data_IF_772322866854
#
_entry.id   IF_772322866854
#
_cell.length_a   1.000
_cell.length_b   1.000
_cell.length_c   1.000
_cell.angle_alpha   90.00
_cell.angle_beta   90.00
_cell.angle_gamma   90.00
#
_symmetry.space_group_name_H-M   'P 1'
#
loop_
_entity.id
_entity.type
_entity.pdbx_description
1 polymer ?
#
# COMPACT_ATOMS: atom_id res chain seq x y z
N UNK A 1 -17.45 -21.56 17.46
CA UNK A 1 -17.45 -21.10 16.25
C UNK A 1 -16.64 -19.35 16.22
N UNK A 2 -15.48 -19.18 15.57
CA UNK A 2 -14.86 -17.47 15.31
C UNK A 2 -15.82 -17.23 14.09
N UNK A 3 -16.82 -16.47 14.36
CA UNK A 3 -18.07 -15.40 13.50
C UNK A 3 -16.71 -14.32 13.05
N UNK A 4 -15.39 -14.72 12.93
CA UNK A 4 -14.27 -13.22 12.18
C UNK A 4 -14.56 -13.35 10.81
N UNK A 5 -15.63 -12.57 10.42
CA UNK A 5 -15.56 -11.86 8.76
C UNK A 5 -13.81 -11.20 8.81
N UNK A 6 -13.36 -11.70 8.22
CA UNK A 6 -12.00 -11.35 8.12
C UNK A 6 -11.75 -9.99 7.17
N UNK A 7 -10.33 -9.30 7.56
CA UNK A 7 -10.50 -8.03 6.72
C UNK A 7 -9.22 -7.71 5.98
N UNK A 8 -9.66 -7.92 4.43
CA UNK A 8 -7.94 -7.75 4.41
C UNK A 8 -7.74 -6.31 4.35
N UNK A 9 -6.76 -6.28 4.56
CA UNK A 9 -5.99 -4.05 4.99
C UNK A 9 -4.93 -3.89 4.17
N UNK A 10 -5.05 -2.90 3.51
CA UNK A 10 -4.52 -2.80 2.16
C UNK A 10 -3.74 -0.90 2.57
N UNK A 11 -2.56 -0.68 2.27
CA UNK A 11 -1.97 0.66 2.15
C UNK A 11 -1.77 1.21 0.41
N UNK A 12 -3.05 2.28 0.34
CA UNK A 12 -3.04 2.65 -0.92
C UNK A 12 -2.73 4.19 -0.97
N UNK A 13 -1.17 4.77 -1.57
CA UNK A 13 -1.01 5.72 -2.27
C UNK A 13 -2.24 6.83 -2.30
N UNK A 14 -1.99 8.06 -1.51
CA UNK A 14 -2.83 8.89 -1.54
C UNK A 14 -3.58 9.49 -3.10
N UNK A 15 -2.40 9.35 -4.15
CA UNK A 15 -3.07 9.38 -5.14
C UNK A 15 -3.64 9.35 -6.15
N UNK A 16 -3.80 7.67 -5.89
CA UNK A 16 -4.98 6.89 -6.45
C UNK A 16 -6.17 7.04 -5.78
N UNK A 17 -6.45 7.62 -4.53
CA UNK A 17 -7.49 7.96 -3.29
C UNK A 17 -8.35 8.51 -3.56
N UNK A 18 -9.54 8.99 -4.10
CA UNK A 18 -10.13 9.92 -4.20
C UNK A 18 -11.50 9.70 -3.51
N UNK A 19 -11.80 10.95 -2.43
CA UNK A 19 -13.09 10.82 -1.58
C UNK A 19 -14.10 11.55 -2.55
N UNK A 20 -15.22 10.69 -2.72
CA UNK A 20 -16.28 11.12 -3.49
C UNK A 20 -17.46 10.81 -2.35
N UNK A 21 -19.08 11.67 -2.95
CA UNK A 21 -19.88 11.11 -1.97
C UNK A 21 -21.15 10.56 -2.84
N UNK A 22 -21.43 9.10 -2.36
CA UNK A 22 -22.36 8.05 -3.60
C UNK A 22 -23.93 9.04 -2.96
N UNK A 23 -24.55 9.05 -4.09
CA UNK A 23 -25.96 9.35 -3.23
C UNK A 23 -26.98 8.06 -4.25
N UNK A 24 -27.62 7.31 -3.61
CA UNK A 24 -28.43 6.60 -3.78
C UNK A 24 -29.83 7.46 -4.29
N UNK A 25 -30.82 6.30 -5.54
CA UNK A 25 -31.69 6.70 -5.94
C UNK A 25 -32.76 7.05 -4.95
N UNK A 26 -32.69 6.07 -3.30
CA UNK A 26 -33.41 6.04 -1.97
C UNK A 26 -33.22 7.48 -1.71
N UNK A 27 -32.03 8.76 -2.33
CA UNK A 27 -31.59 9.75 -1.26
C UNK A 27 -30.87 9.58 -0.08
N UNK A 28 -30.41 8.72 0.46
CA UNK A 28 -29.30 8.20 1.48
C UNK A 28 -28.05 8.66 0.48
N UNK A 29 -27.00 9.19 1.17
CA UNK A 29 -25.88 9.57 0.81
C UNK A 29 -24.80 8.85 1.73
N UNK A 30 -23.79 8.48 1.05
CA UNK A 30 -22.34 8.05 1.95
C UNK A 30 -20.93 8.38 1.45
N UNK A 31 -20.39 8.42 2.04
CA UNK A 31 -19.10 8.74 1.63
C UNK A 31 -18.20 8.15 1.38
N UNK A 32 -17.71 7.57 0.53
CA UNK A 32 -16.86 6.35 -0.29
C UNK A 32 -15.40 7.15 -0.63
N UNK A 33 -14.09 6.30 -0.76
CA UNK A 33 -12.92 6.01 -1.34
C UNK A 33 -13.49 5.41 -2.66
N UNK A 34 -13.00 6.44 -3.88
CA UNK A 34 -12.85 5.86 -5.14
C UNK A 34 -11.11 5.55 -5.12
N UNK A 35 -10.69 4.00 -5.80
CA UNK A 35 -9.04 3.87 -6.13
C UNK A 35 -8.81 3.37 -7.02
N UNK A 36 -8.17 4.80 -7.59
CA UNK A 36 -7.79 4.41 -9.38
C UNK A 36 -6.73 3.73 -9.35
N UNK A 37 -6.76 2.22 -10.12
CA UNK A 37 -5.32 1.42 -10.45
C UNK A 37 -4.24 2.20 -11.29
N UNK A 38 -3.26 2.42 -11.03
CA UNK A 38 -2.26 3.06 -12.09
C UNK A 38 -1.96 1.84 -13.62
N UNK A 39 -1.31 2.48 -14.21
CA UNK A 39 -0.80 1.44 -15.38
C UNK A 39 0.33 0.70 -14.25
N UNK A 40 0.18 -0.83 -14.71
CA UNK A 40 1.60 -1.51 -13.94
C UNK A 40 0.67 -2.70 -12.84
N UNK A 41 -0.71 -1.72 -12.32
CA UNK A 41 -1.00 -2.59 -11.36
C UNK A 41 -1.45 -4.17 -12.49
N UNK A 42 -0.72 -5.37 -11.87
CA UNK A 42 -1.11 -6.56 -12.23
C UNK A 42 -1.69 -7.70 -11.00
N UNK A 43 -2.96 -8.15 -11.41
CA UNK A 43 -3.60 -9.15 -10.95
C UNK A 43 -3.83 -10.45 -11.90
N UNK A 44 -3.29 -11.28 -11.12
CA UNK A 44 -3.22 -12.57 -11.63
C UNK A 44 -2.95 -12.37 -13.45
N UNK A 45 -1.43 -12.06 -14.11
CA UNK A 45 -0.83 -11.54 -15.00
C UNK A 45 -1.80 -11.06 -15.82
N UNK A 46 -2.90 -10.41 -15.67
CA UNK A 46 -3.94 -9.34 -16.17
C UNK A 46 -3.58 -8.09 -15.65
N UNK A 47 -3.36 -6.81 -16.63
CA UNK A 47 -2.84 -5.55 -16.62
C UNK A 47 -4.66 -4.94 -16.07
N UNK A 48 -4.65 -4.16 -14.91
CA UNK A 48 -5.29 -3.23 -14.55
C UNK A 48 -5.68 -1.78 -14.34
N UNK A 49 -4.44 -1.44 -15.28
CA UNK A 49 -4.57 -0.25 -15.06
C UNK A 49 -5.66 0.49 -15.89
N UNK A 50 -5.64 1.76 -15.31
CA UNK A 50 -7.28 2.83 -15.58
C UNK A 50 -8.42 1.74 -14.70
N UNK A 51 -8.57 0.70 -13.93
CA UNK A 51 -9.72 0.10 -13.28
C UNK A 51 -9.72 0.72 -12.04
N UNK A 52 -10.78 1.11 -11.49
CA UNK A 52 -11.26 1.11 -10.41
C UNK A 52 -12.19 0.66 -9.39
N UNK A 53 -12.32 0.82 -8.38
CA UNK A 53 -12.98 0.63 -6.97
C UNK A 53 -13.78 1.50 -6.08
N UNK A 54 -14.21 1.27 -5.41
CA UNK A 54 -14.64 2.03 -4.28
C UNK A 54 -14.64 1.03 -3.19
N UNK A 55 -14.58 1.77 -1.92
CA UNK A 55 -15.18 1.27 -0.40
C UNK A 55 -15.80 2.30 0.25
N UNK A 56 -16.35 2.29 1.10
CA UNK A 56 -16.78 2.83 2.27
C UNK A 56 -15.42 4.09 3.25
N UNK A 57 -15.80 5.24 3.18
CA UNK A 57 -15.07 6.18 3.61
C UNK A 57 -14.89 5.64 5.48
N UNK A 58 -13.83 5.27 6.19
CA UNK A 58 -13.76 5.07 7.19
C UNK A 58 -13.40 6.74 8.04
N UNK A 59 -13.51 6.63 9.51
CA UNK A 59 -13.05 8.07 9.58
C UNK A 59 -10.94 7.91 9.64
N UNK A 60 -10.39 6.92 9.61
CA UNK A 60 -8.96 6.62 9.71
C UNK A 60 -8.79 7.06 8.36
N UNK A 61 -9.15 6.59 7.07
CA UNK A 61 -8.80 6.54 5.83
C UNK A 61 -8.91 7.75 5.36
N UNK A 62 -9.73 8.60 6.09
CA UNK A 62 -10.23 10.45 5.47
C UNK A 62 -9.20 10.91 6.74
N UNK A 63 -8.80 10.63 7.43
CA UNK A 63 -7.71 11.65 8.47
C UNK A 63 -6.29 10.92 7.37
N UNK A 64 -5.85 9.79 6.86
CA UNK A 64 -4.69 9.34 6.17
C UNK A 64 -5.15 10.13 4.98
N UNK A 65 -6.07 10.38 4.25
CA UNK A 65 -6.02 11.46 2.85
C UNK A 65 -5.68 12.91 3.06
N UNK A 66 -6.44 13.32 4.53
CA UNK A 66 -6.42 14.68 5.25
C UNK A 66 -4.35 14.95 4.63
N UNK A 67 -4.13 14.09 5.68
CA UNK A 67 -2.48 13.85 6.01
C UNK A 67 -1.86 13.87 4.93
N UNK A 68 -2.42 13.54 3.74
CA UNK A 68 -1.47 13.30 2.61
C UNK A 68 -0.38 12.27 2.64
N UNK A 69 -0.81 10.64 3.33
CA UNK A 69 -0.26 9.75 4.06
C UNK A 69 -1.08 8.53 2.96
N UNK A 70 -0.32 7.28 2.76
CA UNK A 70 -0.96 6.20 2.72
C UNK A 70 -2.25 5.94 3.25
N UNK A 71 -3.11 5.69 2.24
CA UNK A 71 -4.29 5.91 3.00
C UNK A 71 -4.87 4.40 3.38
N UNK A 72 -5.04 3.78 4.43
CA UNK A 72 -5.83 2.78 4.88
C UNK A 72 -7.31 1.93 4.06
N UNK A 73 -7.19 1.40 3.57
CA UNK A 73 -8.13 0.74 3.05
C UNK A 73 -8.59 -0.60 3.36
N UNK A 74 -9.81 -1.28 3.78
CA UNK A 74 -10.20 -2.58 4.55
C UNK A 74 -11.28 -2.66 3.39
N UNK A 75 -10.98 -4.25 3.16
CA UNK A 75 -11.92 -4.91 1.86
C UNK A 75 -12.50 -6.19 3.27
N UNK A 76 -13.68 -6.57 2.95
CA UNK A 76 -14.05 -8.06 3.29
C UNK A 76 -13.63 -8.88 3.01
N UNK A 77 -12.63 -9.90 3.37
CA UNK A 77 -12.17 -11.31 3.18
C UNK A 77 -12.89 -12.45 2.41
N UNK A 78 -13.94 -12.62 2.50
CA UNK A 78 -14.84 -13.38 2.07
C UNK A 78 -15.54 -12.83 1.05
N UNK A 79 -15.44 -11.59 0.91
CA UNK A 79 -16.32 -10.80 -0.51
C UNK A 79 -14.97 -10.62 -1.34
N UNK A 80 -15.49 -11.00 -2.64
CA UNK A 80 -15.09 -10.15 -3.54
C UNK A 80 -15.13 -8.72 -4.02
N UNK A 81 -13.70 -8.33 -4.66
CA UNK A 81 -13.94 -6.89 -4.93
C UNK A 81 -14.52 -6.73 -6.96
N UNK A 82 -15.39 -5.98 -6.63
CA UNK A 82 -15.55 -5.53 -7.78
C UNK A 82 -14.69 -4.23 -8.61
N UNK A 83 -13.73 -4.27 -9.59
CA UNK A 83 -13.82 -3.34 -10.09
C UNK A 83 -14.31 -2.75 -11.50
N UNK A 84 -13.93 -1.61 -11.86
CA UNK A 84 -14.51 -1.24 -12.69
C UNK A 84 -13.92 -0.23 -13.92
N UNK A 85 -14.19 -0.41 -15.01
CA UNK A 85 -13.52 0.61 -15.86
C UNK A 85 -14.85 1.73 -16.87
N UNK A 86 -14.56 2.49 -17.36
CA UNK A 86 -15.36 3.61 -18.72
C UNK A 86 -16.65 3.88 -17.65
N UNK A 87 -17.57 4.66 -18.57
CA UNK A 87 -18.59 4.99 -17.86
C UNK A 87 -19.93 4.81 -19.04
N UNK A 88 -21.34 5.00 -18.57
CA UNK A 88 -22.30 5.20 -19.00
C UNK A 88 -22.05 3.57 -19.60
N UNK A 89 -22.60 3.03 -21.10
CA UNK A 89 -22.70 1.81 -21.75
C UNK A 89 -21.49 1.21 -21.64
N UNK A 90 -20.34 1.66 -22.11
CA UNK A 90 -19.14 1.20 -22.04
C UNK A 90 -18.63 0.60 -20.90
N UNK A 91 -19.36 0.61 -19.43
CA UNK A 91 -18.58 0.45 -18.36
C UNK A 91 -18.97 -1.49 -18.38
N UNK A 92 -16.84 -1.32 -18.01
CA UNK A 92 -16.65 -2.58 -17.89
C UNK A 92 -16.96 -3.19 -16.21
N UNK A 93 -16.47 -4.67 -15.87
CA UNK A 93 -16.75 -4.48 -14.69
C UNK A 93 -15.68 -6.12 -14.45
N UNK A 94 -15.08 -6.36 -13.69
CA UNK A 94 -13.73 -7.29 -13.34
C UNK A 94 -13.90 -7.32 -12.10
N UNK A 95 -14.12 -8.98 -11.37
CA UNK A 95 -14.72 -9.26 -10.33
C UNK A 95 -13.45 -10.21 -9.77
N UNK A 96 -12.88 -9.28 -8.99
CA UNK A 96 -10.99 -10.52 -8.15
C UNK A 96 -12.10 -11.19 -6.95
N UNK A 97 -11.39 -12.64 -7.20
CA UNK A 97 -12.20 -13.25 -5.81
C UNK A 97 -11.87 -13.37 -4.73
N UNK A 98 -10.46 -13.01 -5.17
CA UNK A 98 -9.62 -13.12 -3.65
C UNK A 98 -9.08 -10.90 -3.47
N UNK A 99 -9.32 -11.17 -2.60
CA UNK A 99 -9.10 -9.84 -2.12
C UNK A 99 -7.58 -9.24 -1.58
N UNK A 100 -6.98 -10.51 -0.91
CA UNK A 100 -5.81 -10.64 -0.85
C UNK A 100 -4.74 -10.65 -2.02
N UNK A 101 -4.79 -11.02 -3.55
CA UNK A 101 -4.34 -10.54 -4.64
C UNK A 101 -4.36 -9.00 -4.98
N UNK A 102 -5.72 -8.27 -4.55
CA UNK A 102 -5.61 -7.36 -4.99
C UNK A 102 -4.80 -6.13 -4.04
N UNK A 103 -4.57 -6.66 -2.75
CA UNK A 103 -3.58 -6.04 -1.65
C UNK A 103 -2.40 -6.51 -2.12
N UNK A 104 -1.83 -7.09 -2.81
CA UNK A 104 -0.49 -7.66 -2.88
C UNK A 104 -0.19 -7.31 -4.51
N UNK A 105 -1.08 -7.11 -5.62
CA UNK A 105 -0.66 -6.28 -6.55
C UNK A 105 -0.73 -4.59 -6.04
N UNK A 106 -1.77 -4.45 -5.38
CA UNK A 106 -1.24 -2.51 -5.21
C UNK A 106 0.26 -2.53 -4.42
N UNK A 107 0.59 -3.58 -3.40
CA UNK A 107 1.88 -3.56 -2.65
C UNK A 107 3.03 -3.63 -3.65
N UNK A 108 2.70 -4.46 -4.33
CA UNK A 108 3.83 -4.32 -5.27
C UNK A 108 3.97 -3.31 -6.24
N UNK A 109 3.03 -3.03 -6.74
CA UNK A 109 2.77 -1.65 -7.54
C UNK A 109 3.87 -0.32 -7.02
N UNK A 110 3.17 -0.22 -5.32
CA UNK A 110 3.78 0.50 -5.17
C UNK A 110 5.42 0.69 -4.26
N UNK A 111 5.41 -0.31 -4.37
CA UNK A 111 6.84 -0.44 -3.87
C UNK A 111 7.96 -0.71 -5.17
N UNK A 112 7.44 -0.71 -6.59
CA UNK A 112 8.11 -0.64 -7.27
C UNK A 112 8.01 1.18 -7.62
N UNK A 113 7.04 2.54 -7.51
CA UNK A 113 7.10 3.45 -7.51
C UNK A 113 8.40 4.06 -5.71
N UNK A 114 8.42 3.46 -5.32
CA UNK A 114 9.81 3.45 -4.11
C UNK A 114 10.78 2.92 -5.00
N UNK A 115 11.41 3.82 -5.94
CA UNK A 115 12.93 3.85 -5.80
C UNK A 115 13.38 4.19 -4.50
N UNK A 116 14.61 2.85 -3.88
CA UNK A 116 15.30 3.63 -2.45
C UNK A 116 15.50 4.56 -2.72
N UNK A 117 15.38 5.64 -2.30
CA UNK A 117 16.18 6.88 -1.53
C UNK A 117 17.62 6.51 -0.78
N UNK A 118 17.96 5.66 -1.70
CA UNK A 118 19.32 4.98 -1.34
C UNK A 118 20.53 6.97 -0.90
N UNK A 119 20.29 7.15 0.42
CA UNK A 119 21.19 8.20 0.86
C UNK A 119 21.97 6.98 1.50
N UNK A 120 23.24 7.41 0.68
CA UNK A 120 24.78 6.61 1.11
C UNK A 120 25.34 6.14 2.12
N UNK A 121 24.32 6.57 3.64
CA UNK A 121 24.72 6.66 4.82
C UNK A 121 24.28 5.70 5.80
N UNK A 122 23.09 4.90 5.39
CA UNK A 122 22.71 3.93 6.53
C UNK A 122 23.33 2.58 6.51
N UNK A 123 24.79 2.58 6.18
CA UNK A 123 25.35 1.32 6.90
C UNK A 123 25.74 2.17 8.16
N UNK A 124 25.20 0.71 9.49
CA UNK A 124 25.93 0.63 10.88
C UNK A 124 24.31 1.30 11.44
N UNK A 125 23.71 0.58 11.31
CA UNK A 125 22.66 0.58 12.88
C UNK A 125 22.38 -1.20 12.63
N UNK A 126 23.01 -2.00 12.89
CA UNK A 126 22.44 -3.76 12.48
C UNK A 126 21.13 -3.96 13.51
N UNK A 127 19.99 -3.92 13.24
CA UNK A 127 19.08 -4.66 13.77
C UNK A 127 17.63 -4.89 12.58
N UNK A 128 17.59 -4.36 11.75
CA UNK A 128 16.73 -4.14 10.41
C UNK A 128 17.77 -5.14 9.30
N UNK A 129 17.18 -6.48 9.02
CA UNK A 129 17.12 -7.75 8.18
C UNK A 129 16.30 -7.46 7.01
N UNK A 130 16.57 -6.49 5.71
CA UNK A 130 16.25 -6.99 4.28
C UNK A 130 17.09 -7.88 3.86
N UNK A 131 16.41 -8.92 3.21
CA UNK A 131 16.96 -9.97 2.13
C UNK A 131 18.16 -8.97 0.64
N UNK A 132 19.15 -9.56 0.55
CA UNK A 132 19.90 -11.16 0.71
C UNK A 132 20.90 -10.99 1.24
N UNK A 133 21.28 -12.79 1.69
CA UNK A 133 22.68 -13.00 2.09
C UNK A 133 23.73 -13.02 1.19
N UNK A 134 24.90 -12.37 1.79
CA UNK A 134 25.92 -12.79 1.04
C UNK A 134 27.05 -12.72 2.09
N UNK A 135 27.91 -13.93 2.63
CA UNK A 135 29.44 -13.86 2.74
C UNK A 135 30.07 -13.50 3.84
N UNK A 136 30.69 -13.74 4.85
CA UNK A 136 31.65 -14.21 5.85
C UNK A 136 32.86 -12.99 6.19
N UNK A 137 33.57 -12.97 6.92
CA UNK A 137 34.93 -12.54 7.81
C UNK A 137 35.32 -11.63 8.25
N UNK A 138 35.26 -11.36 9.44
CA UNK A 138 36.65 -11.07 10.46
C UNK A 138 37.27 -9.61 10.87
N UNK A 139 36.56 -8.82 11.92
CA UNK A 139 37.90 -8.27 12.88
C UNK A 139 38.73 -7.19 12.52
N UNK A 140 39.29 -6.45 13.08
CA UNK A 140 39.94 -6.21 14.46
C UNK A 140 39.83 -4.82 15.08
N UNK A 141 40.53 -5.42 15.74
CA UNK A 141 41.03 -4.30 17.49
C UNK A 141 41.77 -3.33 16.51
N UNK A 142 42.33 -2.03 17.31
CA UNK A 142 42.85 -1.36 18.03
C UNK A 142 42.46 0.08 18.75
N UNK A 143 43.63 0.29 20.05
CA UNK A 143 43.37 1.05 20.80
C UNK A 143 44.04 2.63 20.51
N UNK A 144 43.64 3.69 21.21
CA UNK A 144 44.56 5.02 21.42
C UNK A 144 43.88 5.66 22.83
N UNK A 145 44.82 5.44 23.98
CA UNK A 145 46.06 6.58 24.01
C UNK A 145 46.21 7.96 24.32
N UNK A 146 45.23 8.40 25.35
CA UNK A 146 45.26 9.94 25.43
C UNK A 146 47.06 10.00 26.05
N UNK A 147 47.75 11.34 26.02
CA UNK A 147 48.96 11.37 26.08
C UNK A 147 48.55 12.70 26.36
N UNK A 148 49.02 13.64 27.73
CA UNK A 148 49.20 14.68 28.10
C UNK A 148 50.77 14.64 28.07
N UNK A 149 51.81 15.88 28.38
CA UNK A 149 51.36 16.87 29.13
C UNK A 149 51.92 18.44 28.23
N UNK A 150 53.39 19.40 28.34
CA UNK A 150 52.97 20.31 29.67
C UNK A 150 52.70 21.51 29.83
N UNK A 151 52.75 22.15 30.70
CA UNK A 151 53.19 22.96 32.08
C UNK A 151 52.39 23.09 32.81
#
# INVERSE_FOLDING_TARGET
>A
MADGHGWVNMRVPHEWTHPFVFQARDGRSWEKMLIGLPDGVNIDGREMGGWAFSVFSTRLSKQDKLDKKPVRIGVPADRSVTLFRGRGTEREQYRVKDPQLLAEAIANRTTADYEPLVSELAATDTRYVPYPRLFAENSPTRRRRYQKPPV
#
